data_IF_146123542372
#
_entry.id   IF_146123542372
#
_cell.length_a   1.000
_cell.length_b   1.000
_cell.length_c   1.000
_cell.angle_alpha   90.00
_cell.angle_beta   90.00
_cell.angle_gamma   90.00
#
_symmetry.space_group_name_H-M   'P 1'
#
loop_
_entity.id
_entity.type
_entity.pdbx_description
1 polymer ?
#
# COMPACT_ATOMS: atom_id res chain seq x y z
N UNK A 1 7.61 -7.70 11.67
CA UNK A 1 6.40 -7.40 12.50
C UNK A 1 6.13 -6.05 11.66
N UNK A 2 4.29 -6.11 10.76
CA UNK A 2 4.17 -5.32 10.52
C UNK A 2 3.70 -3.71 11.09
N UNK A 3 4.03 -2.49 10.55
CA UNK A 3 3.54 -1.02 11.52
C UNK A 3 2.09 -1.32 11.46
N UNK A 4 1.46 -0.25 12.17
CA UNK A 4 -0.02 0.19 12.35
C UNK A 4 -0.01 0.57 10.78
N UNK A 5 1.15 1.68 10.18
CA UNK A 5 0.91 2.29 8.99
C UNK A 5 1.00 1.42 7.49
N UNK A 6 1.54 0.34 8.04
CA UNK A 6 1.92 -1.10 7.16
C UNK A 6 0.38 -1.71 6.80
N UNK A 7 -0.11 -1.65 7.77
CA UNK A 7 -0.94 -2.48 8.23
C UNK A 7 -2.57 -1.30 7.50
N UNK A 8 -2.35 -0.17 7.69
CA UNK A 8 -3.34 0.49 7.22
C UNK A 8 -3.24 0.67 5.86
N UNK A 9 -2.06 0.66 5.05
CA UNK A 9 -1.76 0.53 3.73
C UNK A 9 -2.41 -0.71 2.98
N UNK A 10 -2.08 -1.82 3.67
CA UNK A 10 -2.47 -2.50 2.89
C UNK A 10 -3.88 -3.31 3.08
N UNK A 11 -5.05 -2.19 4.11
CA UNK A 11 -6.13 -2.58 4.32
C UNK A 11 -6.82 -1.73 3.11
N UNK A 12 -6.01 -0.58 3.15
CA UNK A 12 -6.58 0.68 1.75
C UNK A 12 -6.62 -0.36 0.53
N UNK A 13 -5.25 -1.27 0.27
CA UNK A 13 -5.17 -1.69 -1.06
C UNK A 13 -5.97 -2.93 -1.15
N UNK A 14 -6.45 -3.41 -0.32
CA UNK A 14 -7.00 -4.97 -0.14
C UNK A 14 -8.79 -4.40 -0.45
N UNK A 15 -8.87 -3.00 -0.44
CA UNK A 15 -10.14 -2.51 -0.35
C UNK A 15 -10.71 -1.63 -2.04
N UNK A 16 -9.41 -1.66 -2.58
CA UNK A 16 -9.49 -0.52 -3.95
C UNK A 16 -8.69 -1.35 -5.14
N UNK A 17 -8.89 -1.66 -6.17
CA UNK A 17 -8.22 -2.52 -6.86
C UNK A 17 -7.02 -2.36 -7.86
N UNK A 18 -6.91 -0.68 -7.86
CA UNK A 18 -6.04 -0.33 -8.70
C UNK A 18 -6.06 1.76 -7.47
N UNK A 19 -5.44 1.86 -7.21
CA UNK A 19 -4.43 3.17 -6.20
C UNK A 19 -3.47 3.93 -6.67
N UNK A 20 -3.74 5.34 -6.96
CA UNK A 20 -1.93 5.93 -7.32
C UNK A 20 -1.63 6.67 -5.87
N UNK A 21 -0.32 6.61 -5.77
CA UNK A 21 0.49 7.00 -4.90
C UNK A 21 -0.40 8.40 -3.73
N UNK A 22 -0.54 9.31 -4.90
CA UNK A 22 -1.90 10.43 -4.41
C UNK A 22 -2.64 9.88 -4.07
N UNK A 23 -3.63 9.17 -4.90
CA UNK A 23 -4.98 8.86 -3.92
C UNK A 23 -4.42 7.71 -2.65
N UNK A 24 -3.50 6.90 -2.66
CA UNK A 24 -3.77 6.41 -1.69
C UNK A 24 -3.50 7.41 -0.09
N UNK A 25 -2.49 8.56 -0.50
CA UNK A 25 -2.24 9.67 0.19
C UNK A 25 -3.31 9.99 0.85
N UNK A 26 -4.36 10.75 -0.28
CA UNK A 26 -5.56 10.98 0.37
C UNK A 26 -6.36 9.99 1.36
N UNK A 27 -6.21 9.08 0.78
CA UNK A 27 -7.11 8.20 1.87
C UNK A 27 -6.33 8.36 3.15
N UNK A 28 -5.26 8.31 3.18
CA UNK A 28 -4.12 8.17 4.92
C UNK A 28 -4.81 9.47 5.58
N UNK A 29 -5.43 10.34 5.13
CA UNK A 29 -5.82 11.46 5.93
C UNK A 29 -4.23 12.61 6.21
N UNK A 30 -3.44 12.51 5.45
CA UNK A 30 -2.40 12.69 5.70
C UNK A 30 -2.06 13.87 4.75
N UNK A 31 -1.93 15.27 5.32
CA UNK A 31 -1.38 16.55 4.42
C UNK A 31 0.28 16.44 4.26
N UNK A 32 0.56 15.53 4.95
CA UNK A 32 2.43 15.34 4.51
C UNK A 32 2.62 13.89 4.23
N UNK A 33 3.67 13.70 3.26
CA UNK A 33 4.11 12.85 2.74
C UNK A 33 5.22 11.73 3.18
N UNK A 34 5.89 12.18 4.43
CA UNK A 34 6.91 11.53 4.61
C UNK A 34 7.32 10.15 5.17
N UNK A 35 5.99 9.97 6.07
CA UNK A 35 5.71 8.57 6.66
C UNK A 35 5.25 7.24 5.54
N UNK A 36 4.67 7.94 4.55
CA UNK A 36 3.71 6.92 3.49
C UNK A 36 5.00 6.12 2.22
N UNK A 37 5.87 7.35 2.21
CA UNK A 37 6.70 6.71 0.78
C UNK A 37 7.95 5.67 1.62
N UNK A 38 8.05 5.40 2.52
CA UNK A 38 9.47 4.52 3.36
C UNK A 38 8.12 2.86 3.49
N UNK A 39 6.64 3.47 3.97
CA UNK A 39 6.18 2.20 4.05
C UNK A 39 5.55 1.42 3.09
N UNK A 40 5.56 2.61 1.99
CA UNK A 40 5.52 2.29 0.42
C UNK A 40 6.68 1.37 0.02
N UNK A 41 7.49 1.93 0.32
CA UNK A 41 8.72 1.61 -0.75
C UNK A 41 9.31 0.07 0.38
N UNK A 42 9.08 -0.16 1.55
CA UNK A 42 9.64 -1.34 2.28
C UNK A 42 8.22 -2.54 1.99
N UNK A 43 6.86 -2.11 2.27
CA UNK A 43 5.96 -2.95 1.54
C UNK A 43 6.16 -3.51 -0.23
N UNK A 44 6.69 -2.80 -0.95
CA UNK A 44 7.55 -3.26 -2.29
C UNK A 44 8.23 -4.24 -2.20
N UNK A 45 9.00 -3.68 -1.44
CA UNK A 45 10.58 -4.76 -0.85
C UNK A 45 10.51 -5.94 -0.38
N UNK A 46 9.30 -5.86 0.42
CA UNK A 46 8.86 -7.35 0.83
C UNK A 46 7.60 -8.19 0.17
N UNK A 47 7.73 -7.48 -1.35
CA UNK A 47 6.76 -8.06 -2.03
C UNK A 47 5.18 -8.40 -1.70
N UNK A 48 4.43 -6.78 -0.75
CA UNK A 48 3.45 -7.49 0.00
C UNK A 48 2.10 -6.04 -0.84
N UNK A 49 2.77 -5.48 -1.76
CA UNK A 49 2.59 -4.01 -2.87
C UNK A 49 3.24 -4.27 -4.16
N UNK A 50 2.77 -4.52 -5.36
CA UNK A 50 3.21 -3.59 -6.41
C UNK A 50 2.77 -2.89 -7.34
N UNK A 51 3.76 -1.98 -7.70
CA UNK A 51 3.29 -0.97 -9.26
C UNK A 51 2.58 -1.60 -10.71
N UNK A 52 2.10 -1.23 -11.22
CA UNK A 52 1.38 -1.13 -12.36
C UNK A 52 1.15 -0.29 -13.14
N UNK A 53 1.16 -0.78 -14.45
CA UNK A 53 0.85 0.33 -15.41
C UNK A 53 -0.07 0.41 -15.92
N UNK A 54 -1.16 1.05 -15.92
CA UNK A 54 -2.03 1.34 -16.30
C UNK A 54 -2.40 2.86 -17.03
N UNK A 55 -3.88 3.62 -16.33
CA UNK A 55 -3.88 4.72 -16.76
C UNK A 55 -3.17 5.73 -16.36
N UNK A 56 -1.64 5.28 -15.59
CA UNK A 56 -1.05 6.04 -15.17
C UNK A 56 -0.05 4.60 -13.61
N UNK A 57 0.53 5.00 -12.94
CA UNK A 57 1.17 3.99 -11.94
C UNK A 57 0.13 3.43 -10.93
N UNK A 58 -0.07 3.09 -10.59
CA UNK A 58 -0.97 2.08 -9.65
C UNK A 58 -0.02 1.47 -8.86
N UNK A 59 -0.57 1.31 -7.14
CA UNK A 59 -0.54 -0.25 -6.99
C UNK A 59 -1.52 -0.64 -5.94
N UNK A 60 -1.16 -1.85 -6.42
CA UNK A 60 -1.54 -3.07 -6.26
C UNK A 60 -1.49 -4.16 -4.85
N UNK A 61 -2.43 -4.91 -4.02
CA UNK A 61 -1.80 -5.77 -3.13
C UNK A 61 -1.91 -7.07 -3.82
N UNK A 62 -0.52 -7.50 -3.22
CA UNK A 62 -0.44 -8.91 -3.66
C UNK A 62 -1.07 -10.30 -2.90
N UNK A 63 -0.90 -11.12 -3.76
CA UNK A 63 -1.56 -12.55 -2.22
C UNK A 63 -0.89 -12.71 -1.25
N UNK A 64 0.64 -12.45 -1.40
CA UNK A 64 1.30 -11.86 0.00
C UNK A 64 0.88 -11.11 0.75
N UNK A 65 0.69 -10.15 0.63
CA UNK A 65 0.43 -8.79 0.86
C UNK A 65 -0.85 -9.30 1.79
N UNK A 66 -1.69 -9.78 1.07
CA UNK A 66 -3.36 -10.34 1.89
C UNK A 66 -3.16 -11.51 2.78
N UNK A 67 -2.21 -11.83 3.01
CA UNK A 67 -1.82 -12.91 4.01
C UNK A 67 -1.09 -12.68 4.68
N UNK A 68 -0.27 -11.52 4.45
CA UNK A 68 0.32 -10.65 5.77
C UNK A 68 -0.35 -9.96 6.34
N UNK A 69 -1.34 -9.38 5.45
CA UNK A 69 -3.18 -8.36 6.33
C UNK A 69 -3.42 -9.36 7.55
N UNK A 70 -4.02 -10.69 6.60
CA UNK A 70 -4.82 -11.61 7.48
C UNK A 70 -3.83 -12.49 9.22
N UNK A 71 -2.68 -12.10 9.14
CA UNK A 71 -1.63 -12.83 10.14
C UNK A 71 -1.29 -14.15 9.44
N UNK A 72 -1.14 -14.44 8.57
CA UNK A 72 -0.92 -15.70 7.99
C UNK A 72 0.53 -15.65 7.66
#
# INVERSE_FOLDING_TARGET
MLSEMEKRILRILSQNLLLTKSELARKLDKDEYDGTHASVSKLMELGYIEEVESLGTCLVITQKGMRALRGE
#
